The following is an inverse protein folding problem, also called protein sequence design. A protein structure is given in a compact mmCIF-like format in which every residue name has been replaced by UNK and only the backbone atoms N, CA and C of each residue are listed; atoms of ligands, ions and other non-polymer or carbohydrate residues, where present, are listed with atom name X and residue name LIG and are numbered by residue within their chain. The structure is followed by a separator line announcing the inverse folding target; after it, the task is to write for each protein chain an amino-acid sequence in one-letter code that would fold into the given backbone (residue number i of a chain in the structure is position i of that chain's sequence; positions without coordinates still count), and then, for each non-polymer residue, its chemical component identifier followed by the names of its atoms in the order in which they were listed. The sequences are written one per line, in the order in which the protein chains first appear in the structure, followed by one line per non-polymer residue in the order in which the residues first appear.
data_IF_272665327160
#
_entry.id   IF_272665327160
#
_cell.length_a   1.000
_cell.length_b   1.000
_cell.length_c   1.000
_cell.angle_alpha   90.00
_cell.angle_beta   90.00
_cell.angle_gamma   90.00
#
_symmetry.space_group_name_H-M   'P 1'
#
loop_
_entity.id
_entity.type
_entity.pdbx_description
1 polymer ?
#
# COMPACT_ATOMS: atom_id res chain seq x y z
N UNK A 1 -8.24 -59.73 35.96
CA UNK A 1 -6.83 -59.22 35.36
C UNK A 1 -7.01 -59.90 34.25
N UNK A 2 -8.17 -58.83 33.71
CA UNK A 2 -7.82 -58.69 31.97
C UNK A 2 -7.31 -58.05 31.95
N UNK A 3 -6.24 -58.36 30.30
CA UNK A 3 -4.87 -57.69 30.43
C UNK A 3 -5.29 -56.68 28.99
N UNK A 4 -5.01 -55.18 29.36
CA UNK A 4 -4.96 -53.96 28.84
C UNK A 4 -4.31 -54.57 27.33
N UNK A 5 -4.00 -55.50 26.54
CA UNK A 5 -3.67 -55.82 25.57
C UNK A 5 -3.74 -54.76 24.45
N UNK A 6 -3.45 -53.97 23.98
CA UNK A 6 -3.28 -52.90 23.17
C UNK A 6 -3.52 -54.23 21.36
N UNK A 7 -4.91 -54.02 20.99
CA UNK A 7 -5.37 -54.66 19.59
C UNK A 7 -4.38 -53.63 18.82
N UNK A 8 -3.63 -54.44 18.13
CA UNK A 8 -2.84 -53.89 17.11
C UNK A 8 -3.49 -54.49 15.50
N UNK A 9 -4.55 -53.66 15.27
CA UNK A 9 -4.97 -53.79 14.00
C UNK A 9 -3.93 -53.69 12.71
N UNK A 10 -4.16 -54.97 11.45
CA UNK A 10 -3.36 -54.18 10.63
C UNK A 10 -3.54 -53.15 9.54
N UNK A 11 -3.12 -52.16 9.83
CA UNK A 11 -3.80 -51.51 9.21
C UNK A 11 -2.67 -50.93 7.15
N UNK A 12 -3.58 -50.59 6.42
CA UNK A 12 -3.06 -50.84 4.68
C UNK A 12 -2.27 -49.82 4.80
N UNK A 13 -0.86 -49.73 3.92
CA UNK A 13 0.37 -48.68 4.10
C UNK A 13 -0.49 -47.83 3.07
N UNK A 14 -1.06 -46.86 3.48
CA UNK A 14 -1.63 -45.81 2.89
C UNK A 14 -0.91 -44.37 3.22
N UNK A 15 -0.92 -43.35 2.23
CA UNK A 15 -0.65 -42.23 2.36
C UNK A 15 -1.06 -41.95 3.67
N UNK A 16 -2.71 -41.74 3.88
CA UNK A 16 -3.50 -41.67 4.63
C UNK A 16 -4.35 -42.63 5.31
N UNK A 17 -4.23 -42.72 6.52
CA UNK A 17 -5.04 -43.38 7.35
C UNK A 17 -6.70 -43.34 7.30
N UNK A 18 -7.48 -44.04 6.29
CA UNK A 18 -8.76 -43.90 5.63
C UNK A 18 -9.23 -45.47 5.97
N UNK A 19 -11.00 -44.93 5.98
CA UNK A 19 -11.39 -46.75 5.81
C UNK A 19 -11.80 -46.57 4.25
N UNK A 20 -12.00 -47.84 4.05
CA UNK A 20 -12.42 -48.01 2.46
C UNK A 20 -13.69 -49.38 2.57
N UNK A 21 -14.69 -49.03 1.87
CA UNK A 21 -15.79 -50.30 1.63
C UNK A 21 -14.94 -51.51 0.78
N UNK A 22 -13.89 -51.17 0.48
CA UNK A 22 -13.48 -52.72 -0.10
C UNK A 22 -11.94 -52.34 0.23
N UNK A 23 -11.04 -53.99 0.44
CA UNK A 23 -10.24 -54.44 1.31
C UNK A 23 -9.22 -53.37 0.35
N UNK A 24 -8.24 -52.77 0.97
CA UNK A 24 -7.25 -52.03 0.88
C UNK A 24 -5.94 -51.82 1.30
N UNK A 25 -5.78 -53.71 1.86
CA UNK A 25 -4.58 -54.28 1.88
C UNK A 25 -3.60 -54.95 1.30
N UNK A 26 -4.41 -54.94 -0.04
CA UNK A 26 -3.68 -55.59 -0.89
C UNK A 26 -4.47 -55.66 -2.13
N UNK A 27 -3.89 -55.72 -3.51
CA UNK A 27 -4.40 -56.47 -5.12
C UNK A 27 -4.32 -55.19 -5.84
N UNK A 28 -5.26 -55.13 -6.82
CA UNK A 28 -5.20 -54.23 -7.77
C UNK A 28 -5.89 -52.67 -7.11
N UNK A 29 -6.91 -52.80 -6.35
CA UNK A 29 -7.81 -51.24 -5.56
C UNK A 29 -6.92 -51.02 -4.66
N UNK A 30 -5.75 -51.27 -4.27
CA UNK A 30 -4.78 -51.09 -3.42
C UNK A 30 -4.12 -49.43 -3.84
N UNK A 31 -3.44 -50.63 -5.34
CA UNK A 31 -3.03 -49.68 -6.19
C UNK A 31 -3.45 -48.15 -6.51
N UNK A 32 -4.90 -48.21 -6.81
CA UNK A 32 -6.11 -47.21 -7.09
C UNK A 32 -5.99 -46.27 -6.10
N UNK A 33 -6.58 -47.20 -4.95
CA UNK A 33 -6.57 -45.94 -3.86
C UNK A 33 -5.45 -45.14 -3.61
N UNK A 34 -4.45 -45.73 -3.61
CA UNK A 34 -3.32 -45.11 -3.22
C UNK A 34 -2.72 -44.41 -4.56
N UNK A 35 -3.37 -44.13 -5.33
CA UNK A 35 -3.08 -43.14 -6.79
C UNK A 35 -3.83 -42.25 -6.35
N UNK A 36 -5.51 -42.10 -6.34
CA UNK A 36 -6.10 -41.67 -5.76
C UNK A 36 -5.96 -40.63 -4.65
N UNK A 37 -5.30 -41.18 -3.47
CA UNK A 37 -4.97 -40.40 -1.92
C UNK A 37 -3.94 -39.64 -2.73
N UNK A 38 -3.19 -39.96 -3.54
CA UNK A 38 -1.59 -39.00 -3.90
C UNK A 38 -2.23 -37.96 -4.81
N UNK A 39 -3.07 -38.39 -5.74
CA UNK A 39 -3.84 -36.95 -6.44
C UNK A 39 -4.62 -36.14 -5.94
N UNK A 40 -5.69 -36.79 -4.78
CA UNK A 40 -5.97 -35.99 -3.97
C UNK A 40 -5.47 -35.39 -2.77
N UNK A 41 -4.55 -35.41 -2.31
CA UNK A 41 -3.20 -35.03 -1.20
C UNK A 41 -2.58 -33.75 -2.16
N UNK A 42 -2.13 -33.84 -3.38
CA UNK A 42 -1.23 -33.16 -3.81
C UNK A 42 -2.17 -31.80 -4.45
N UNK A 43 -3.78 -32.12 -5.06
CA UNK A 43 -4.52 -31.39 -5.49
C UNK A 43 -4.87 -30.48 -4.24
N UNK A 44 -5.45 -30.87 -3.19
CA UNK A 44 -5.52 -30.38 -1.90
C UNK A 44 -4.70 -29.57 -1.28
N UNK A 45 -3.44 -29.66 -1.37
CA UNK A 45 -2.38 -28.83 -0.97
C UNK A 45 -2.05 -27.96 -2.17
N UNK A 46 -2.22 -28.19 -3.09
CA UNK A 46 -1.68 -27.14 -4.33
C UNK A 46 -3.02 -26.12 -4.10
N UNK A 47 -4.51 -26.56 -4.19
CA UNK A 47 -5.51 -25.12 -4.05
C UNK A 47 -5.19 -24.60 -2.85
N UNK A 48 -4.85 -25.01 -1.76
CA UNK A 48 -4.91 -24.41 -0.43
C UNK A 48 -3.74 -23.29 -0.39
N UNK A 49 -2.55 -23.84 -0.84
CA UNK A 49 -1.13 -23.06 -0.78
C UNK A 49 -1.48 -22.59 -2.23
N UNK A 50 -2.05 -22.00 -3.19
CA UNK A 50 -2.99 -20.98 -4.58
C UNK A 50 -3.34 -20.19 -3.52
N UNK A 51 -4.58 -20.10 -2.41
CA UNK A 51 -4.93 -18.97 -1.98
C UNK A 51 -4.74 -18.66 -1.20
N UNK A 52 -3.28 -19.01 -0.52
CA UNK A 52 -2.38 -18.50 0.64
C UNK A 52 -2.03 -17.23 -0.36
N UNK A 53 -0.95 -17.84 -0.98
CA UNK A 53 -0.47 -17.10 -2.33
C UNK A 53 -0.84 -16.27 -2.80
N UNK A 54 -1.70 -16.28 -3.53
CA UNK A 54 -2.91 -15.19 -4.08
C UNK A 54 -3.43 -14.21 -2.78
N UNK A 55 -3.45 -14.52 -1.87
CA UNK A 55 -3.56 -13.44 -0.57
C UNK A 55 -2.66 -12.93 -0.53
N UNK A 56 -1.41 -13.26 0.08
CA UNK A 56 -0.08 -12.56 0.16
C UNK A 56 -0.02 -11.73 -1.07
N UNK A 57 -0.06 -12.04 -2.35
CA UNK A 57 0.39 -11.44 -3.68
C UNK A 57 -0.22 -10.00 -3.40
N UNK A 58 -1.88 -10.14 -3.32
CA UNK A 58 -1.96 -8.90 -2.85
C UNK A 58 -1.90 -8.31 -1.69
N UNK A 59 -1.61 -8.23 -0.78
CA UNK A 59 -1.13 -7.78 0.50
C UNK A 59 0.31 -6.95 -0.18
N UNK A 60 1.49 -7.96 -0.66
CA UNK A 60 2.82 -7.11 -1.32
C UNK A 60 2.02 -6.24 -2.61
N UNK A 61 1.50 -6.25 -3.20
CA UNK A 61 0.64 -5.40 -4.86
C UNK A 61 0.23 -3.92 -3.57
N UNK A 62 -0.37 -4.50 -2.38
CA UNK A 62 -0.74 -2.95 -1.87
C UNK A 62 0.45 -2.67 -0.88
N UNK A 63 1.06 -3.12 -0.25
CA UNK A 63 2.36 -2.66 0.15
C UNK A 63 2.86 -1.64 -1.02
N UNK A 64 3.23 -2.08 -1.94
CA UNK A 64 4.26 -1.67 -3.08
C UNK A 64 3.47 -0.18 -3.93
N UNK A 65 1.88 -0.16 -3.80
CA UNK A 65 1.47 0.96 -4.17
C UNK A 65 1.09 2.01 -3.05
N UNK A 66 1.42 1.60 -1.83
CA UNK A 66 1.92 2.56 -0.67
C UNK A 66 3.18 2.94 -0.54
N UNK A 67 4.28 2.19 -0.71
CA UNK A 67 5.31 2.69 -0.92
C UNK A 67 5.40 3.86 -1.93
N UNK A 68 4.85 3.64 -3.28
CA UNK A 68 4.69 4.44 -4.18
C UNK A 68 4.30 5.65 -4.01
N UNK A 69 2.81 5.93 -2.98
CA UNK A 69 2.19 6.66 -2.43
C UNK A 69 3.22 8.01 -2.37
N UNK A 70 4.34 7.02 -0.99
CA UNK A 70 5.23 7.82 -0.18
C UNK A 70 5.87 8.35 -1.16
N UNK A 71 6.63 7.70 -1.94
CA UNK A 71 7.42 8.04 -3.06
C UNK A 71 7.19 9.52 -3.61
N UNK A 72 5.63 10.08 -3.99
CA UNK A 72 5.26 10.83 -4.57
C UNK A 72 5.13 11.77 -3.84
N UNK A 73 4.76 11.75 -2.60
CA UNK A 73 4.51 12.78 -1.36
C UNK A 73 5.82 13.83 -1.50
N UNK A 74 6.82 13.74 -1.69
CA UNK A 74 8.29 14.59 -1.63
C UNK A 74 8.23 15.40 -2.21
N UNK A 75 8.29 14.95 -3.99
CA UNK A 75 8.16 16.46 -5.18
C UNK A 75 6.75 16.88 -5.06
N UNK A 76 6.05 16.89 -4.74
CA UNK A 76 4.58 16.81 -4.47
C UNK A 76 4.69 18.37 -3.40
N UNK A 77 5.15 17.80 -2.49
CA UNK A 77 5.25 18.76 -1.39
C UNK A 77 6.60 19.79 -1.98
N UNK A 78 7.62 19.93 -1.99
CA UNK A 78 8.15 20.78 -2.62
C UNK A 78 7.85 21.63 -4.15
N UNK A 79 6.73 21.37 -4.92
CA UNK A 79 5.99 21.90 -5.66
C UNK A 79 5.21 22.56 -4.79
N UNK A 80 4.50 22.19 -3.66
CA UNK A 80 3.82 23.59 -2.73
C UNK A 80 4.19 24.34 -2.60
N UNK A 81 5.31 24.35 -1.66
CA UNK A 81 6.03 25.51 -1.05
C UNK A 81 6.79 26.20 -2.46
N UNK A 82 7.33 25.48 -3.37
CA UNK A 82 7.87 26.47 -4.39
C UNK A 82 7.13 27.34 -5.04
N UNK A 83 6.14 27.26 -4.90
CA UNK A 83 4.65 27.66 -5.41
C UNK A 83 4.11 29.10 -4.41
N UNK A 84 4.75 28.57 -3.28
CA UNK A 84 3.83 29.23 -1.97
C UNK A 84 5.49 30.81 -1.71
N UNK A 85 6.33 30.53 -1.92
CA UNK A 85 7.55 31.22 -2.41
C UNK A 85 7.58 32.40 -3.17
N UNK A 86 6.79 32.12 -4.35
CA UNK A 86 6.23 33.06 -5.66
C UNK A 86 5.54 33.87 -4.73
N UNK A 87 6.05 34.87 -4.20
CA UNK A 87 5.52 36.27 -3.92
C UNK A 87 5.51 37.09 -5.40
N UNK A 88 4.83 37.49 -6.01
CA UNK A 88 5.45 38.42 -7.31
C UNK A 88 5.09 39.90 -6.11
N UNK A 89 6.01 40.66 -5.99
CA UNK A 89 6.33 42.21 -5.84
C UNK A 89 6.29 42.39 -4.34
N UNK A 90 7.60 41.55 -3.90
CA UNK A 90 7.95 41.49 -2.43
C UNK A 90 9.26 42.91 -2.62
N UNK A 91 9.15 43.07 -3.69
CA UNK A 91 9.94 44.47 -3.76
C UNK A 91 9.15 46.22 -3.73
N UNK A 92 7.95 45.42 -4.28
CA UNK A 92 6.77 47.27 -4.19
C UNK A 92 6.39 46.93 -2.64
N UNK A 93 6.34 46.29 -1.90
CA UNK A 93 5.86 46.24 -0.81
C UNK A 93 6.82 46.73 0.40
N UNK A 94 8.21 47.24 -0.16
CA UNK A 94 8.66 47.98 0.21
C UNK A 94 9.29 49.40 0.08
N UNK A 95 8.68 49.63 -1.30
CA UNK A 95 8.43 50.89 -1.80
C UNK A 95 7.22 51.85 -1.57
N UNK A 96 6.77 51.93 -0.68
CA UNK A 96 6.12 53.16 -0.06
C UNK A 96 6.45 54.06 -0.21
N UNK A 97 7.12 54.95 -1.41
CA UNK A 97 7.90 56.10 -1.14
C UNK A 97 6.11 56.86 -1.31
N UNK A 98 6.12 57.77 -0.99
CA UNK A 98 5.37 59.20 -0.70
C UNK A 98 5.36 60.07 -1.72
N UNK A 99 4.32 59.35 -2.79
CA UNK A 99 4.13 60.86 -3.59
C UNK A 99 2.69 60.98 -3.76
N UNK A 100 1.74 61.94 -3.60
CA UNK A 100 0.55 62.22 -4.48
C UNK A 100 0.89 62.52 -5.74
N UNK A 101 -0.21 62.10 -6.59
CA UNK A 101 -0.79 62.45 -7.68
C UNK A 101 -1.83 61.36 -8.66
N UNK A 102 -2.99 62.42 -8.85
CA UNK A 102 -3.73 62.49 -9.36
C UNK A 102 -4.12 61.07 -10.69
N UNK A 103 -5.69 60.90 -10.23
CA UNK A 103 -6.33 59.95 -11.71
C UNK A 103 -6.50 61.17 -13.20
N UNK A 104 -6.32 59.60 -13.76
CA UNK A 104 -6.80 59.86 -15.35
C UNK A 104 -7.32 58.75 -15.47
N UNK A 105 -8.58 58.04 -16.48
CA UNK A 105 -9.15 57.56 -17.31
C UNK A 105 -8.32 56.90 -18.23
N UNK A 106 -8.79 56.23 -18.83
CA UNK A 106 -8.36 56.14 -20.46
C UNK A 106 -9.51 54.84 -20.74
N UNK A 107 -10.08 55.39 -22.21
CA UNK A 107 -11.46 54.25 -22.59
C UNK A 107 -10.86 52.56 -23.42
N UNK A 108 -11.53 51.96 -23.92
CA UNK A 108 -10.81 50.43 -23.91
C UNK A 108 -11.01 50.10 -25.69
N UNK A 109 -10.06 50.15 -26.19
CA UNK A 109 -9.86 49.40 -27.09
C UNK A 109 -8.72 48.01 -27.57
N UNK A 110 -8.91 46.68 -27.89
CA UNK A 110 -8.65 46.18 -28.81
C UNK A 110 -7.34 45.00 -28.20
N UNK A 111 -8.04 44.05 -27.33
CA UNK A 111 -6.93 42.76 -26.90
C UNK A 111 -6.72 42.19 -27.81
N UNK A 112 -5.47 41.77 -28.88
CA UNK A 112 -5.20 41.07 -30.25
C UNK A 112 -4.97 39.50 -29.38
N UNK A 113 -5.47 38.74 -30.05
CA UNK A 113 -5.88 37.53 -29.19
C UNK A 113 -4.73 35.98 -30.04
N UNK A 114 -3.14 36.96 -30.57
CA UNK A 114 -1.80 36.02 -31.16
C UNK A 114 -0.62 35.83 -30.19
N UNK A 115 -0.84 35.97 -29.07
CA UNK A 115 0.75 35.95 -28.18
C UNK A 115 0.33 34.35 -27.60
N UNK A 116 0.21 33.75 -27.71
CA UNK A 116 -0.82 32.33 -26.66
C UNK A 116 0.46 31.50 -27.13
N UNK A 117 1.17 31.27 -28.11
CA UNK A 117 1.66 30.02 -28.34
C UNK A 117 3.56 30.20 -29.07
N UNK A 118 4.16 31.51 -27.82
CA UNK A 118 5.33 31.48 -27.95
C UNK A 118 6.27 30.85 -26.59
N UNK A 119 5.77 30.47 -25.54
CA UNK A 119 6.17 30.52 -24.05
C UNK A 119 7.84 29.63 -23.95
N UNK A 120 7.91 28.58 -25.01
CA UNK A 120 9.16 27.66 -24.79
C UNK A 120 10.67 28.48 -24.88
N UNK A 121 10.72 29.58 -25.08
CA UNK A 121 12.25 30.04 -25.20
C UNK A 121 12.17 31.02 -23.92
N UNK A 122 11.06 31.68 -23.09
CA UNK A 122 11.23 32.20 -22.26
C UNK A 122 11.71 31.60 -21.09
N UNK A 123 11.38 30.57 -20.80
CA UNK A 123 11.64 30.22 -19.39
C UNK A 123 13.03 29.79 -19.28
N UNK A 124 14.28 29.33 -20.53
CA UNK A 124 15.31 29.59 -20.18
C UNK A 124 16.40 30.84 -20.17
N UNK A 125 15.53 31.97 -20.40
CA UNK A 125 16.39 33.09 -20.26
C UNK A 125 16.29 33.97 -19.17
N UNK A 126 15.01 33.70 -18.57
CA UNK A 126 14.87 34.40 -17.53
C UNK A 126 15.54 33.50 -15.73
N UNK A 127 16.30 32.42 -16.40
CA UNK A 127 17.46 31.90 -15.04
C UNK A 127 18.69 32.17 -15.22
N UNK A 128 19.18 33.20 -16.08
CA UNK A 128 20.70 33.92 -16.53
C UNK A 128 20.10 35.24 -15.89
N UNK A 129 20.55 36.00 -14.81
CA UNK A 129 20.21 37.16 -14.35
C UNK A 129 20.86 38.48 -14.95
N UNK A 130 20.18 38.60 -16.67
CA UNK A 130 21.05 39.74 -17.21
C UNK A 130 19.89 40.37 -17.90
N UNK A 131 19.39 41.17 -17.74
CA UNK A 131 18.51 42.20 -18.69
C UNK A 131 17.20 42.59 -18.24
N UNK A 132 17.46 43.67 -17.72
CA UNK A 132 16.13 44.88 -17.10
C UNK A 132 15.49 45.43 -18.31
N UNK A 133 14.14 44.87 -18.28
CA UNK A 133 13.35 45.31 -18.97
C UNK A 133 12.14 45.56 -18.50
N UNK A 134 11.57 46.43 -17.55
CA UNK A 134 10.15 46.84 -16.59
C UNK A 134 9.28 46.71 -17.70
N UNK A 135 8.22 45.51 -17.55
CA UNK A 135 7.01 45.54 -18.03
C UNK A 135 6.21 46.15 -16.65
N UNK A 136 5.42 47.45 -16.89
CA UNK A 136 4.20 47.85 -15.84
C UNK A 136 2.62 46.77 -16.24
N UNK A 137 2.76 45.67 -15.01
CA UNK A 137 1.21 45.32 -15.40
C UNK A 137 0.68 46.27 -13.87
N UNK A 138 -0.05 47.04 -14.68
CA UNK A 138 -1.65 47.23 -14.25
C UNK A 138 -2.71 46.07 -14.03
N UNK A 139 -3.03 45.53 -13.20
CA UNK A 139 -3.52 44.44 -13.09
C UNK A 139 -3.88 43.69 -11.57
N UNK A 140 -5.00 44.98 -10.95
CA UNK A 140 -5.23 44.32 -9.67
C UNK A 140 -5.95 43.28 -9.59
N UNK A 141 -5.22 42.03 -9.58
CA UNK A 141 -6.11 41.03 -9.61
C UNK A 141 -5.96 40.47 -7.96
N UNK A 142 -7.53 40.74 -7.80
CA UNK A 142 -7.51 40.29 -6.36
C UNK A 142 -7.91 39.23 -5.65
N UNK A 143 -6.42 38.36 -5.69
CA UNK A 143 -6.27 36.59 -5.35
C UNK A 143 -4.94 37.38 -3.80
N UNK A 144 -5.63 36.81 -2.86
CA UNK A 144 -5.20 37.21 -1.67
C UNK A 144 -3.72 36.40 -1.59
N UNK A 145 -3.63 35.48 -2.93
CA UNK A 145 -2.19 34.19 -2.21
C UNK A 145 -1.00 34.71 -3.12
N UNK A 146 -1.13 35.94 -4.46
CA UNK A 146 -0.48 36.22 -5.07
C UNK A 146 0.19 35.04 -6.50
N UNK A 147 -0.14 34.00 -6.42
CA UNK A 147 0.47 32.91 -7.26
C UNK A 147 -0.85 33.03 -8.99
N UNK A 148 0.08 32.92 -9.57
CA UNK A 148 0.08 32.82 -10.82
C UNK A 148 -1.27 31.36 -11.03
N UNK A 149 -2.68 31.93 -11.57
CA UNK A 149 -3.68 30.65 -11.49
C UNK A 149 -3.84 29.93 -11.91
N UNK A 150 -2.53 29.56 -13.06
CA UNK A 150 -2.07 28.19 -13.68
C UNK A 150 -1.36 27.48 -12.69
N UNK A 151 -0.73 27.59 -11.27
CA UNK A 151 0.13 27.42 -10.57
C UNK A 151 -0.78 26.80 -9.19
N UNK A 152 -1.50 27.36 -9.13
CA UNK A 152 -2.56 27.08 -8.30
C UNK A 152 -3.37 26.13 -8.78
N UNK A 153 -3.85 26.35 -10.00
CA UNK A 153 -4.16 25.08 -10.30
C UNK A 153 -3.84 23.73 -10.48
N UNK A 154 -2.21 23.77 -10.82
CA UNK A 154 -1.66 22.56 -10.67
C UNK A 154 -1.04 21.90 -9.38
N UNK A 155 -0.75 22.65 -8.60
CA UNK A 155 -0.81 22.16 -7.14
C UNK A 155 -2.21 21.21 -6.45
N UNK A 156 -3.18 22.30 -6.95
CA UNK A 156 -4.70 21.90 -6.88
C UNK A 156 -4.84 19.68 -7.30
N UNK A 157 -4.30 20.33 -8.62
CA UNK A 157 -4.45 18.98 -9.53
C UNK A 157 -3.40 18.11 -9.03
N UNK A 158 -2.26 18.11 -8.48
CA UNK A 158 -1.51 16.92 -8.26
C UNK A 158 -1.70 16.57 -6.75
N UNK A 159 -2.48 17.40 -5.69
CA UNK A 159 -3.28 16.77 -4.55
C UNK A 159 -4.23 16.06 -4.68
N UNK A 160 -4.71 16.50 -5.91
CA UNK A 160 -6.37 15.85 -6.19
C UNK A 160 -6.09 14.49 -7.05
N UNK A 161 -5.22 14.38 -7.73
CA UNK A 161 -4.31 13.02 -7.81
C UNK A 161 -3.91 12.29 -6.85
N UNK A 162 -3.49 12.71 -6.13
CA UNK A 162 -2.71 11.98 -4.75
C UNK A 162 -3.85 11.21 -4.01
N UNK A 163 -4.49 12.08 -3.53
CA UNK A 163 -6.20 11.75 -2.61
C UNK A 163 -7.00 10.81 -3.57
N UNK A 164 -7.09 10.81 -4.33
CA UNK A 164 -7.73 9.68 -5.73
C UNK A 164 -7.24 8.25 -5.00
N UNK A 165 -5.31 8.77 -5.75
CA UNK A 165 -5.06 7.44 -5.44
C UNK A 165 -4.56 6.40 -4.07
N UNK A 166 -4.56 7.74 -3.30
CA UNK A 166 -4.82 7.00 -1.60
C UNK A 166 -6.11 6.35 -1.79
N UNK A 167 -7.08 7.22 -1.98
CA UNK A 167 -8.50 6.64 -1.67
C UNK A 167 -8.54 4.93 -2.85
N UNK A 168 -7.83 4.89 -3.55
CA UNK A 168 -7.63 3.52 -4.83
C UNK A 168 -7.11 2.61 -3.81
N UNK A 169 -6.06 2.82 -2.84
CA UNK A 169 -5.07 2.11 -2.22
C UNK A 169 -6.07 1.56 -1.21
N UNK A 170 -6.66 2.02 -0.13
CA UNK A 170 -7.71 1.92 1.24
C UNK A 170 -8.78 1.31 0.84
N UNK A 171 -9.38 1.66 -0.57
CA UNK A 171 -10.51 0.87 -1.45
C UNK A 171 -10.09 -0.57 -1.49
N UNK A 172 -9.05 -0.45 -2.00
CA UNK A 172 -8.19 -1.60 -2.21
C UNK A 172 -7.67 -3.07 -1.19
N UNK A 173 -7.47 -2.19 -0.41
CA UNK A 173 -6.97 -3.09 0.98
C UNK A 173 -8.44 -3.38 2.27
N UNK A 174 -9.33 -2.51 1.97
CA UNK A 174 -11.08 -3.06 2.18
C UNK A 174 -11.74 -3.85 1.56
N UNK A 175 -11.47 -4.01 0.26
CA UNK A 175 -12.05 -4.84 -0.73
C UNK A 175 -11.19 -6.29 -0.37
N UNK A 176 -9.77 -6.57 -0.25
CA UNK A 176 -9.20 -7.47 0.34
C UNK A 176 -9.76 -7.74 1.27
N UNK A 177 -9.66 -7.07 2.41
CA UNK A 177 -10.04 -7.41 4.01
C UNK A 177 -11.15 -7.99 3.78
N UNK A 178 -12.51 -7.40 3.36
CA UNK A 178 -13.97 -7.81 3.18
C UNK A 178 -14.04 -9.48 2.52
N UNK A 179 -13.26 -9.75 1.33
CA UNK A 179 -13.27 -11.09 0.66
C UNK A 179 -12.40 -12.48 1.23
N UNK A 180 -11.58 -11.71 1.98
CA UNK A 180 -10.73 -13.03 2.60
C UNK A 180 -10.55 -12.61 4.24
N UNK A 181 -11.31 -11.92 5.00
CA UNK A 181 -10.64 -11.51 6.72
C UNK A 181 -11.93 -12.80 7.13
N UNK A 182 -12.85 -13.37 6.90
CA UNK A 182 -13.21 -14.27 7.46
C UNK A 182 -12.59 -15.56 6.92
N UNK A 183 -12.10 -16.11 6.01
CA UNK A 183 -11.36 -16.89 5.53
C UNK A 183 -9.98 -17.03 6.56
N UNK A 184 -9.13 -15.76 7.02
CA UNK A 184 -8.13 -15.84 7.44
C UNK A 184 -9.03 -16.02 9.53
N UNK A 185 -10.00 -15.90 9.67
CA UNK A 185 -10.28 -15.94 10.71
C UNK A 185 -10.51 -17.49 10.46
N UNK A 186 -10.79 -18.11 10.15
CA UNK A 186 -11.40 -19.66 10.24
C UNK A 186 -9.97 -20.61 10.00
N UNK A 187 -8.72 -20.13 9.17
CA UNK A 187 -7.72 -20.31 9.30
C UNK A 187 -6.74 -20.03 10.40
N UNK A 188 -7.04 -19.04 10.91
CA UNK A 188 -6.39 -19.15 11.98
C UNK A 188 -6.68 -20.28 13.78
N UNK A 189 -8.28 -19.81 13.36
CA UNK A 189 -8.61 -20.52 14.01
C UNK A 189 -7.97 -22.20 13.83
N UNK A 190 -8.34 -22.83 13.00
CA UNK A 190 -8.01 -24.40 12.38
C UNK A 190 -6.58 -24.02 12.83
N UNK A 191 -5.25 -23.26 12.36
CA UNK A 191 -3.99 -23.42 12.58
C UNK A 191 -3.63 -23.20 14.13
N UNK A 192 -4.70 -22.63 14.96
CA UNK A 192 -4.24 -22.67 16.39
C UNK A 192 -5.11 -24.24 16.89
N UNK A 193 -5.54 -24.60 16.58
CA UNK A 193 -5.97 -25.83 16.59
C UNK A 193 -5.30 -27.22 16.65
N UNK A 194 -5.19 -26.83 15.34
CA UNK A 194 -3.90 -28.09 14.50
C UNK A 194 -2.71 -27.65 15.06
N UNK A 195 -2.03 -26.61 15.83
CA UNK A 195 -0.92 -26.29 16.70
C UNK A 195 -0.69 -26.97 17.82
N UNK A 196 -2.02 -26.73 18.30
CA UNK A 196 -2.02 -27.41 20.07
C UNK A 196 -1.82 -29.39 20.25
N UNK A 197 -2.60 -29.45 18.74
CA UNK A 197 -2.32 -30.48 18.92
C UNK A 197 -1.16 -31.37 18.02
N UNK A 198 -0.51 -30.80 17.45
CA UNK A 198 0.95 -31.19 17.02
C UNK A 198 1.81 -30.76 18.57
N UNK A 199 1.62 -29.89 19.07
CA UNK A 199 2.55 -29.94 20.13
C UNK A 199 2.68 -31.08 21.28
N UNK A 200 1.43 -31.22 21.35
CA UNK A 200 1.39 -32.62 22.04
C UNK A 200 1.62 -34.11 21.21
N UNK A 201 1.42 -34.17 19.86
CA UNK A 201 2.66 -34.83 19.38
C UNK A 201 3.78 -34.89 19.43
N UNK A 202 4.12 -33.54 19.25
CA UNK A 202 5.87 -33.41 19.40
C UNK A 202 6.42 -33.60 21.06
N UNK A 203 5.64 -34.35 22.13
CA UNK A 203 5.95 -34.53 23.27
C UNK A 203 6.32 -36.00 23.25
N UNK A 204 5.90 -36.48 22.36
CA UNK A 204 5.47 -38.06 22.56
C UNK A 204 6.63 -38.56 21.45
N UNK A 205 7.57 -37.55 21.33
CA UNK A 205 9.04 -38.05 20.57
C UNK A 205 9.99 -39.00 21.82
N UNK A 206 9.68 -40.25 21.52
CA UNK A 206 10.98 -41.00 22.61
C UNK A 206 12.58 -41.04 21.52
N UNK A 207 12.79 -40.50 20.20
CA UNK A 207 13.93 -40.44 19.79
C UNK A 207 13.32 -40.29 18.05
N UNK A 208 14.67 -40.50 17.33
CA UNK A 208 14.58 -39.98 15.98
C UNK A 208 14.47 -41.17 15.32
N UNK A 209 13.02 -40.71 14.66
CA UNK A 209 12.39 -41.97 14.04
C UNK A 209 11.68 -41.22 13.15
N UNK A 210 10.82 -42.43 12.06
CA UNK A 210 9.92 -41.23 11.10
C UNK A 210 8.63 -40.18 11.22
N UNK A 211 8.51 -40.77 12.79
CA UNK A 211 7.09 -40.12 13.31
C UNK A 211 7.63 -39.01 14.10
N UNK A 212 9.21 -39.17 14.60
CA UNK A 212 9.44 -37.84 14.69
C UNK A 212 9.35 -36.44 13.85
N UNK A 213 10.27 -37.31 12.22
CA UNK A 213 10.39 -36.75 11.07
C UNK A 213 9.08 -35.74 10.78
N UNK A 214 7.85 -37.25 10.77
CA UNK A 214 6.86 -36.26 10.12
C UNK A 214 6.29 -35.33 11.29
N UNK A 215 6.39 -35.69 12.31
CA UNK A 215 5.53 -34.42 13.12
C UNK A 215 6.46 -32.94 13.33
N UNK A 216 7.76 -32.87 13.11
CA UNK A 216 8.64 -32.10 13.36
C UNK A 216 8.18 -31.39 11.70
N UNK A 217 8.16 -31.91 10.83
CA UNK A 217 7.93 -31.60 9.30
C UNK A 217 6.44 -30.90 9.45
N UNK A 218 5.25 -31.62 9.54
CA UNK A 218 3.72 -31.00 10.07
C UNK A 218 3.99 -30.01 10.86
N UNK A 219 4.52 -29.66 12.11
CA UNK A 219 4.93 -28.54 12.97
C UNK A 219 5.14 -27.36 12.12
N UNK A 220 6.97 -28.16 11.56
CA UNK A 220 7.62 -26.63 11.01
C UNK A 220 6.65 -25.94 10.21
N UNK A 221 5.75 -27.00 9.04
CA UNK A 221 4.61 -26.41 7.85
C UNK A 221 3.50 -25.51 8.40
N UNK A 222 2.92 -26.10 9.60
CA UNK A 222 1.96 -24.91 10.16
C UNK A 222 2.53 -23.62 10.58
N UNK A 223 3.65 -23.95 11.60
CA UNK A 223 3.95 -22.75 12.02
C UNK A 223 4.42 -21.37 10.83
N UNK A 224 5.31 -22.16 9.66
CA UNK A 224 5.64 -21.52 8.45
C UNK A 224 4.39 -20.51 7.80
N UNK A 225 3.57 -21.59 7.84
CA UNK A 225 2.36 -20.90 6.91
C UNK A 225 1.90 -19.90 8.30
N UNK A 226 1.72 -19.76 9.47
CA UNK A 226 1.24 -18.88 10.32
C UNK A 226 1.97 -17.18 9.90
N UNK A 227 3.45 -17.56 10.44
CA UNK A 227 4.44 -16.73 9.85
C UNK A 227 4.32 -15.72 9.32
N UNK A 228 4.02 -16.81 7.38
CA UNK A 228 4.12 -16.53 6.64
C UNK A 228 3.25 -14.84 6.22
N UNK A 229 1.45 -15.34 7.05
CA UNK A 229 0.75 -14.71 6.85
C UNK A 229 1.18 -13.30 8.07
N UNK A 230 1.52 -13.41 9.32
CA UNK A 230 2.24 -12.52 10.17
C UNK A 230 2.79 -11.76 9.38
N UNK A 231 4.14 -11.77 8.70
CA UNK A 231 4.99 -11.00 8.17
C UNK A 231 4.52 -9.84 7.23
N UNK A 232 3.44 -10.61 6.29
CA UNK A 232 2.85 -9.63 5.40
C UNK A 232 1.68 -8.87 6.06
N UNK A 233 1.29 -9.19 7.20
CA UNK A 233 0.40 -8.38 7.95
C UNK A 233 1.17 -7.56 8.50
N UNK A 234 2.62 -7.49 9.06
CA UNK A 234 2.80 -6.74 9.93
C UNK A 234 3.38 -5.55 8.92
N UNK A 235 3.84 -5.64 7.54
CA UNK A 235 4.64 -5.17 6.72
C UNK A 235 3.51 -4.36 6.14
N UNK A 236 2.24 -4.52 6.06
CA UNK A 236 1.33 -4.09 5.70
C UNK A 236 1.22 -2.99 6.55
N UNK A 237 1.04 -3.30 8.04
CA UNK A 237 0.61 -2.18 8.85
C UNK A 237 1.65 -1.12 9.15
N UNK A 238 3.10 -1.45 9.36
CA UNK A 238 4.53 -0.73 8.74
C UNK A 238 4.30 0.34 7.59
N UNK A 239 4.31 -0.17 6.44
CA UNK A 239 4.06 0.59 5.81
C UNK A 239 2.70 1.63 5.39
N UNK A 240 1.10 1.42 6.19
CA UNK A 240 0.69 2.56 6.35
C UNK A 240 1.01 3.51 7.46
N UNK A 241 0.76 3.21 8.36
CA UNK A 241 1.84 3.86 9.49
C UNK A 241 3.05 4.54 8.63
N UNK A 242 3.85 4.50 8.20
CA UNK A 242 5.18 4.91 7.24
C UNK A 242 4.47 5.99 6.16
N UNK A 243 3.25 6.12 5.94
CA UNK A 243 2.74 6.88 5.49
C UNK A 243 2.71 8.03 5.56
N UNK A 244 2.19 7.95 6.96
CA UNK A 244 1.88 9.13 7.94
C UNK A 244 3.16 9.84 8.71
N UNK A 245 4.24 8.92 8.59
CA UNK A 245 5.67 9.88 9.10
C UNK A 245 6.35 10.10 7.85
N UNK A 246 6.04 9.96 6.64
CA UNK A 246 6.40 10.21 5.18
C UNK A 246 5.42 11.43 5.05
N UNK A 247 4.53 11.79 5.26
CA UNK A 247 3.67 13.13 5.19
C UNK A 247 4.38 14.12 6.54
N UNK A 248 4.50 13.57 7.67
CA UNK A 248 5.15 14.67 8.37
C UNK A 248 6.49 14.87 8.39
N UNK A 249 7.27 14.14 7.62
CA UNK A 249 8.22 14.28 7.49
C UNK A 249 9.04 15.57 5.78
N UNK A 250 7.88 16.10 5.39
CA UNK A 250 7.81 16.84 4.25
C UNK A 250 7.91 18.11 4.49
N UNK A 251 8.46 18.80 4.20
CA UNK A 251 8.78 20.46 4.33
C UNK A 251 7.25 21.29 4.37
N UNK A 252 6.33 20.61 5.10
CA UNK A 252 4.63 21.32 4.90
C UNK A 252 4.80 22.70 6.09
N UNK A 253 5.44 22.72 6.51
CA UNK A 253 5.45 24.37 7.22
C UNK A 253 5.55 25.56 6.33
N UNK A 254 6.70 25.39 5.25
CA UNK A 254 6.64 25.97 3.92
C UNK A 254 5.62 25.59 3.01
N UNK A 255 4.65 25.08 2.98
CA UNK A 255 3.94 25.10 1.90
C UNK A 255 2.69 25.78 2.04
N UNK A 256 1.63 26.15 1.23
CA UNK A 256 0.46 26.18 1.06
C UNK A 256 -0.35 26.45 2.21
N UNK A 257 -1.12 26.74 2.90
CA UNK A 257 -2.52 26.89 3.27
C UNK A 257 -3.54 24.84 3.02
N UNK A 258 -2.89 25.26 1.96
CA UNK A 258 -3.99 24.19 1.22
C UNK A 258 -3.42 22.78 1.37
N UNK A 259 -1.83 22.72 1.39
CA UNK A 259 -0.89 21.81 1.68
C UNK A 259 -1.21 21.54 3.29
N UNK A 260 -0.82 22.35 3.92
CA UNK A 260 -0.92 21.87 5.83
C UNK A 260 -2.23 21.34 5.48
N UNK A 261 -3.65 21.70 4.94
CA UNK A 261 -4.74 21.19 5.99
C UNK A 261 -4.81 19.74 5.17
N UNK A 262 -4.65 19.22 3.90
CA UNK A 262 -4.02 18.26 3.46
C UNK A 262 -3.47 17.09 4.24
N UNK A 263 -2.08 17.69 4.88
CA UNK A 263 -0.95 16.95 5.91
C UNK A 263 -2.08 16.28 6.45
N UNK A 264 -2.76 17.30 7.17
CA UNK A 264 -3.40 16.94 8.79
C UNK A 264 -4.30 16.10 8.38
N UNK A 265 -5.35 16.07 7.17
CA UNK A 265 -6.31 15.09 7.29
C UNK A 265 -5.17 13.56 6.58
N UNK A 266 -4.63 13.71 5.93
CA UNK A 266 -3.66 12.34 5.64
C UNK A 266 -2.96 11.75 6.51
N UNK A 267 -2.33 12.86 7.97
CA UNK A 267 -1.89 11.89 9.02
C UNK A 267 -3.58 11.64 9.80
N UNK A 268 -4.02 11.94 9.77
CA UNK A 268 -5.38 11.67 10.64
C UNK A 268 -5.96 10.11 10.24
N UNK A 269 -6.15 9.92 9.46
CA UNK A 269 -6.12 8.83 8.11
C UNK A 269 -5.52 7.83 8.17
N UNK A 270 -3.88 7.91 8.14
CA UNK A 270 -2.79 6.96 8.13
C UNK A 270 -2.51 6.81 9.70
N UNK A 271 -3.06 7.32 10.60
CA UNK A 271 -2.68 6.78 12.07
C UNK A 271 -3.76 5.96 12.61
#
# INVERSE_FOLDING_TARGET
KETNETISEPAPRLPLKTWYPFDAMGGSMYIIAFAFQVYWLFFSMITANLMDVMFCSWLIFACEQLQHLKAIMKPLMELSASLDTYRPNTAELFRVSSTEKSEKVPDPVDMDIRGIYATQQDFGMTLRGAGGRLQTFGQQNNNPNGLSQKQEMLARSAIKYWVERHKHVVRLVTSIGDTYGTALLFHMLISTITLTLLAYQATKIDGINVYAFSTIGYLSYTLGQVFHFCVFGNQLIEESSSVMEAAYSCQWYDGSEEAKTFVQIVCQQCQ
#
